data_IF_250521823387
#
_entry.id   IF_250521823387
#
_cell.length_a   1.000
_cell.length_b   1.000
_cell.length_c   1.000
_cell.angle_alpha   90.00
_cell.angle_beta   90.00
_cell.angle_gamma   90.00
#
_symmetry.space_group_name_H-M   'P 1'
#
loop_
_entity.id
_entity.type
_entity.pdbx_description
1 polymer ?
#
# COMPACT_ATOMS: atom_id res chain seq x y z
N UNK A 1 -43.88 3.64 26.07
CA UNK A 1 -42.98 3.20 24.98
C UNK A 1 -41.42 3.30 25.72
N UNK A 2 -40.53 2.58 25.45
CA UNK A 2 -38.99 2.58 26.39
C UNK A 2 -38.51 3.52 25.78
N UNK A 3 -37.69 4.38 26.91
CA UNK A 3 -36.95 5.98 26.63
C UNK A 3 -35.80 4.87 25.91
N UNK A 4 -35.75 5.07 24.33
CA UNK A 4 -34.86 4.44 23.40
C UNK A 4 -33.84 5.45 23.84
N UNK A 5 -32.13 5.17 24.26
CA UNK A 5 -30.94 5.93 24.51
C UNK A 5 -30.37 5.55 22.88
N UNK A 6 -30.74 6.66 21.79
CA UNK A 6 -30.15 6.52 20.95
C UNK A 6 -28.66 7.35 21.30
N UNK A 7 -27.47 6.07 21.77
CA UNK A 7 -26.13 6.02 21.06
C UNK A 7 -25.38 5.20 20.71
N UNK A 8 -24.35 5.51 19.95
CA UNK A 8 -23.17 5.15 19.40
C UNK A 8 -22.40 4.08 19.83
N UNK A 9 -21.82 4.13 21.28
CA UNK A 9 -20.82 3.46 22.03
C UNK A 9 -19.84 4.01 21.73
N UNK A 10 -18.68 3.17 22.02
CA UNK A 10 -17.68 3.46 20.95
C UNK A 10 -17.30 3.24 19.20
N UNK A 11 -17.73 4.14 18.89
CA UNK A 11 -17.59 4.79 17.37
C UNK A 11 -16.66 5.53 16.82
N UNK A 12 -16.80 5.29 15.26
CA UNK A 12 -15.77 6.01 14.43
C UNK A 12 -16.74 7.51 14.58
N UNK A 13 -15.84 8.95 14.51
CA UNK A 13 -16.70 10.20 14.19
C UNK A 13 -17.51 9.93 13.36
N UNK A 14 -17.62 9.65 12.11
CA UNK A 14 -18.63 9.81 11.31
C UNK A 14 -19.63 8.81 11.83
N UNK A 15 -20.08 7.63 12.43
CA UNK A 15 -20.96 7.06 13.51
C UNK A 15 -21.86 8.04 14.49
N UNK A 16 -20.90 8.61 14.94
CA UNK A 16 -20.74 9.63 16.19
C UNK A 16 -21.74 10.58 15.71
N UNK A 17 -21.84 11.25 14.55
CA UNK A 17 -22.13 12.24 13.41
C UNK A 17 -23.61 11.68 13.04
N UNK A 18 -23.40 10.74 12.32
CA UNK A 18 -24.74 10.20 12.20
C UNK A 18 -25.90 9.73 12.96
N UNK A 19 -25.34 9.61 14.52
CA UNK A 19 -26.00 9.18 15.51
C UNK A 19 -26.84 10.33 16.60
N UNK A 20 -26.25 11.26 16.00
CA UNK A 20 -26.02 12.60 16.64
C UNK A 20 -27.44 13.63 15.55
N UNK A 21 -27.08 13.31 14.47
CA UNK A 21 -27.94 13.56 13.38
C UNK A 21 -29.67 12.98 13.54
N UNK A 22 -29.42 11.51 13.41
CA UNK A 22 -30.58 11.03 13.81
C UNK A 22 -31.62 11.07 14.95
N UNK A 23 -30.96 11.14 16.00
CA UNK A 23 -31.09 11.98 17.15
C UNK A 23 -32.11 13.34 17.01
N UNK A 24 -31.16 14.48 16.54
CA UNK A 24 -31.70 15.52 16.51
C UNK A 24 -33.27 15.40 15.28
N UNK A 25 -33.06 14.96 14.81
CA UNK A 25 -33.83 14.90 14.00
C UNK A 25 -35.49 14.14 14.29
N UNK A 26 -35.04 12.96 15.37
CA UNK A 26 -36.04 12.30 15.96
C UNK A 26 -36.73 13.24 16.95
N UNK A 27 -35.71 14.29 17.68
CA UNK A 27 -36.55 14.45 18.78
C UNK A 27 -37.07 15.85 18.72
N UNK A 28 -36.66 16.91 17.34
CA UNK A 28 -37.31 17.73 16.49
C UNK A 28 -38.51 17.48 16.42
N UNK A 29 -38.87 16.26 15.43
CA UNK A 29 -40.00 16.18 14.76
C UNK A 29 -41.16 16.14 15.64
N UNK A 30 -40.78 15.46 16.86
CA UNK A 30 -41.72 15.12 18.28
C UNK A 30 -42.35 16.56 18.61
N UNK A 31 -41.75 17.57 19.11
CA UNK A 31 -42.04 18.82 19.60
C UNK A 31 -42.05 19.92 18.70
N UNK A 32 -42.74 19.87 17.19
CA UNK A 32 -42.77 20.55 16.20
C UNK A 32 -43.95 21.31 16.54
N UNK A 33 -44.10 22.82 16.65
CA UNK A 33 -45.11 22.95 16.37
C UNK A 33 -46.06 23.36 15.16
N UNK A 34 -47.50 23.27 15.19
CA UNK A 34 -48.02 22.79 13.36
C UNK A 34 -48.00 23.93 12.60
N UNK A 35 -47.32 25.58 12.73
CA UNK A 35 -47.10 26.43 12.03
C UNK A 35 -45.89 26.35 11.34
N UNK A 36 -44.81 25.08 12.03
CA UNK A 36 -43.67 25.23 11.05
C UNK A 36 -43.91 24.21 9.93
N UNK A 37 -42.95 25.35 8.84
CA UNK A 37 -43.05 24.54 7.50
C UNK A 37 -41.20 23.85 6.98
N UNK A 38 -40.20 24.35 7.82
CA UNK A 38 -39.08 24.16 7.20
C UNK A 38 -38.07 23.24 8.54
N UNK A 39 -37.19 22.82 8.46
CA UNK A 39 -36.24 22.55 9.58
C UNK A 39 -34.76 22.52 9.46
N UNK A 40 -34.29 23.42 9.82
CA UNK A 40 -32.54 23.58 9.24
C UNK A 40 -32.16 22.44 9.90
N UNK A 41 -31.51 21.91 9.72
CA UNK A 41 -30.00 20.94 10.24
C UNK A 41 -28.11 21.64 9.66
N UNK A 42 -27.62 21.75 10.45
CA UNK A 42 -26.02 22.25 10.50
C UNK A 42 -25.73 20.83 10.95
N UNK A 43 -24.17 20.71 10.58
CA UNK A 43 -23.36 20.31 10.63
C UNK A 43 -21.78 20.40 10.26
N UNK A 44 -20.56 19.91 10.29
CA UNK A 44 -19.50 19.82 9.89
C UNK A 44 -18.61 19.09 9.12
N UNK A 45 -19.46 17.51 9.57
CA UNK A 45 -19.08 16.55 8.49
C UNK A 45 -20.28 16.76 7.18
N UNK A 46 -19.61 16.93 6.14
CA UNK A 46 -20.42 17.20 4.80
C UNK A 46 -20.93 15.37 4.25
N UNK A 47 -19.84 14.43 4.98
CA UNK A 47 -20.73 12.67 4.25
C UNK A 47 -21.18 12.53 5.21
N UNK A 48 -21.62 12.49 6.34
CA UNK A 48 -23.19 12.53 7.70
C UNK A 48 -24.41 13.01 6.94
N UNK A 49 -23.70 14.49 6.57
CA UNK A 49 -24.91 15.10 6.01
C UNK A 49 -25.69 14.53 4.91
N UNK A 50 -25.07 14.46 4.11
CA UNK A 50 -25.11 13.62 2.76
C UNK A 50 -25.86 11.99 2.69
N UNK A 51 -25.75 11.48 3.60
CA UNK A 51 -25.86 10.41 4.08
C UNK A 51 -27.56 9.92 4.93
N UNK A 52 -27.37 10.84 5.95
CA UNK A 52 -28.34 10.85 6.89
C UNK A 52 -29.95 10.67 6.90
N UNK A 53 -30.27 11.46 5.77
CA UNK A 53 -31.84 10.84 4.58
C UNK A 53 -31.89 9.89 3.25
N UNK A 54 -30.38 9.46 3.26
CA UNK A 54 -30.39 8.65 1.82
C UNK A 54 -31.19 7.10 2.21
N UNK A 55 -30.98 6.91 3.28
CA UNK A 55 -31.06 5.30 3.76
C UNK A 55 -30.41 4.11 3.03
N UNK A 56 -29.08 4.83 2.21
CA UNK A 56 -28.14 4.21 1.43
C UNK A 56 -27.46 2.89 1.82
N UNK A 57 -27.16 1.67 1.53
CA UNK A 57 -26.33 0.62 2.36
C UNK A 57 -25.03 1.36 2.84
N UNK A 58 -24.38 0.98 3.82
CA UNK A 58 -23.56 1.54 4.78
C UNK A 58 -23.49 1.19 6.06
N UNK A 59 -22.69 1.40 6.74
CA UNK A 59 -21.79 0.92 8.16
C UNK A 59 -22.99 1.72 9.23
N UNK A 60 -23.63 2.81 9.12
CA UNK A 60 -24.57 3.59 9.38
C UNK A 60 -26.11 3.19 8.72
N UNK A 61 -26.24 2.50 8.07
CA UNK A 61 -27.40 2.78 7.20
C UNK A 61 -28.87 2.56 8.52
N UNK A 62 -28.76 2.27 9.45
CA UNK A 62 -29.69 1.68 10.81
C UNK A 62 -30.37 3.30 11.28
N UNK A 63 -28.92 3.86 11.46
CA UNK A 63 -29.55 5.16 12.16
C UNK A 63 -30.40 6.65 10.75
N UNK A 64 -29.61 6.17 9.65
CA UNK A 64 -30.41 6.69 8.53
C UNK A 64 -31.81 6.50 8.08
N UNK A 65 -31.94 4.89 8.56
CA UNK A 65 -33.38 4.23 8.35
C UNK A 65 -33.49 4.66 8.89
N UNK A 66 -33.65 5.32 10.52
CA UNK A 66 -34.22 5.44 11.74
C UNK A 66 -34.63 7.22 11.59
N UNK A 67 -33.76 7.78 10.78
CA UNK A 67 -33.70 9.53 10.52
C UNK A 67 -35.14 9.79 9.89
N UNK A 68 -34.91 8.66 8.43
CA UNK A 68 -36.72 8.60 7.57
C UNK A 68 -37.42 8.40 8.19
N UNK A 69 -37.60 7.26 9.06
CA UNK A 69 -38.74 6.87 9.65
C UNK A 69 -39.34 8.11 10.87
N UNK A 70 -38.77 8.51 10.93
CA UNK A 70 -38.83 9.68 12.07
C UNK A 70 -39.26 10.91 11.22
N UNK A 71 -38.84 11.65 10.02
CA UNK A 71 -38.87 12.71 9.44
C UNK A 71 -40.42 12.81 8.30
N UNK A 72 -40.25 11.27 7.88
CA UNK A 72 -41.23 10.86 6.93
C UNK A 72 -42.47 11.41 6.83
N UNK A 73 -43.21 10.46 8.20
CA UNK A 73 -44.81 11.06 8.94
C UNK A 73 -44.87 12.81 8.36
N UNK A 74 -43.81 13.56 8.97
CA UNK A 74 -44.30 15.01 9.03
C UNK A 74 -43.60 15.54 7.71
N UNK A 75 -42.75 14.83 6.53
CA UNK A 75 -42.79 15.36 5.28
C UNK A 75 -43.91 14.66 4.54
N UNK A 76 -44.28 14.13 4.57
CA UNK A 76 -45.71 13.79 4.02
C UNK A 76 -46.74 14.28 4.04
N UNK A 77 -46.92 14.96 5.12
CA UNK A 77 -48.40 15.62 5.92
C UNK A 77 -48.53 17.19 4.71
N UNK A 78 -47.80 17.66 4.36
CA UNK A 78 -47.84 19.10 3.60
C UNK A 78 -46.40 19.01 2.75
N UNK A 79 -46.92 18.87 1.35
CA UNK A 79 -46.19 19.93 0.49
C UNK A 79 -44.80 20.97 0.49
N UNK A 80 -45.88 21.89 1.70
CA UNK A 80 -44.95 22.91 2.56
C UNK A 80 -43.52 22.44 3.17
N UNK A 81 -43.63 21.06 3.83
CA UNK A 81 -42.72 20.73 4.43
C UNK A 81 -41.27 20.23 4.15
N UNK A 82 -40.46 21.25 4.54
CA UNK A 82 -38.66 21.01 3.69
C UNK A 82 -37.87 20.51 5.08
N UNK A 83 -36.63 19.83 5.13
CA UNK A 83 -35.64 19.47 5.32
C UNK A 83 -34.68 20.36 5.01
N UNK A 84 -33.64 21.25 5.59
CA UNK A 84 -33.04 21.65 4.64
C UNK A 84 -31.26 21.31 5.01
N UNK A 85 -30.15 20.68 4.42
CA UNK A 85 -29.41 20.45 5.46
C UNK A 85 -28.31 21.47 4.55
N UNK A 86 -27.32 21.69 5.48
CA UNK A 86 -26.44 22.90 5.57
C UNK A 86 -24.83 22.30 6.19
N UNK A 87 -23.94 22.11 5.26
CA UNK A 87 -22.59 22.30 5.51
C UNK A 87 -21.85 23.54 6.60
N UNK A 88 -21.64 23.58 7.21
CA UNK A 88 -20.78 24.32 8.10
C UNK A 88 -18.89 23.80 8.52
N UNK A 89 -18.21 24.85 8.75
CA UNK A 89 -17.29 24.65 8.94
C UNK A 89 -16.60 24.42 10.68
N UNK A 90 -16.33 23.28 10.70
CA UNK A 90 -15.81 22.73 12.15
C UNK A 90 -14.61 23.97 12.28
N UNK A 91 -14.97 24.09 13.62
CA UNK A 91 -13.71 25.27 14.80
C UNK A 91 -13.25 26.11 13.40
N UNK A 92 -14.01 26.91 12.89
CA UNK A 92 -14.00 28.09 12.10
C UNK A 92 -14.73 29.40 13.40
N UNK A 93 -14.79 29.73 14.33
CA UNK A 93 -15.68 30.70 15.23
C UNK A 93 -17.02 30.48 14.37
N UNK A 94 -18.06 29.36 13.87
CA UNK A 94 -19.19 29.35 14.03
C UNK A 94 -19.83 28.98 15.37
N UNK A 95 -20.66 29.99 15.78
CA UNK A 95 -20.74 29.91 17.55
C UNK A 95 -21.46 28.71 18.25
N UNK A 96 -22.72 28.58 17.26
CA UNK A 96 -23.33 27.14 17.74
C UNK A 96 -22.80 25.77 17.45
N UNK A 97 -21.94 25.46 16.15
CA UNK A 97 -21.26 24.55 15.80
C UNK A 97 -20.33 24.24 17.18
N UNK A 98 -19.58 25.16 17.68
CA UNK A 98 -18.62 24.79 18.86
C UNK A 98 -19.49 25.03 20.22
N UNK A 99 -21.03 25.52 20.34
CA UNK A 99 -21.54 24.96 21.22
C UNK A 99 -21.74 23.80 21.29
N UNK A 100 -22.40 22.81 20.27
CA UNK A 100 -22.71 21.47 19.91
C UNK A 100 -21.47 20.48 19.81
N UNK A 101 -20.45 20.80 19.07
CA UNK A 101 -19.03 20.37 19.61
C UNK A 101 -18.57 19.94 21.08
N UNK A 102 -18.72 21.08 21.71
CA UNK A 102 -18.43 21.08 23.26
C UNK A 102 -19.31 20.36 23.88
N UNK A 103 -20.52 20.06 23.30
CA UNK A 103 -22.13 19.29 24.08
C UNK A 103 -21.68 17.82 23.94
N UNK A 104 -21.17 17.34 22.94
CA UNK A 104 -20.83 16.37 21.76
C UNK A 104 -19.56 15.79 23.21
N UNK A 105 -18.60 16.65 23.02
CA UNK A 105 -17.36 16.01 23.65
C UNK A 105 -17.73 15.66 25.14
N UNK A 106 -18.67 16.07 26.38
CA UNK A 106 -18.98 16.53 27.49
C UNK A 106 -20.19 14.82 27.74
N UNK A 107 -20.51 14.46 26.36
CA UNK A 107 -22.02 13.83 26.41
C UNK A 107 -21.61 12.40 25.83
N UNK A 108 -20.11 11.90 26.06
CA UNK A 108 -19.44 11.20 25.60
C UNK A 108 -19.52 9.80 26.94
N UNK A 109 -20.71 9.53 26.97
CA UNK A 109 -20.47 8.13 27.70
C UNK A 109 -19.92 6.94 26.97
N UNK A 110 -18.99 6.20 27.95
CA UNK A 110 -17.92 5.04 27.84
C UNK A 110 -19.16 3.52 27.50
N UNK A 111 -20.17 3.62 26.94
CA UNK A 111 -20.59 2.33 26.73
C UNK A 111 -19.84 1.70 26.10
N UNK A 112 -19.85 0.08 26.82
CA UNK A 112 -19.19 -0.96 25.69
C UNK A 112 -19.15 -1.00 24.92
N UNK A 113 -20.40 -1.15 24.03
CA UNK A 113 -20.68 -1.43 22.76
C UNK A 113 -19.56 -0.68 21.93
N UNK A 114 -19.67 -1.09 20.87
CA UNK A 114 -18.53 -0.98 19.82
C UNK A 114 -19.04 -0.98 18.38
N UNK A 115 -18.78 0.10 17.74
CA UNK A 115 -19.61 -0.01 16.41
C UNK A 115 -18.34 -0.80 15.26
N UNK A 116 -18.87 -1.82 14.45
CA UNK A 116 -18.37 -2.43 13.43
C UNK A 116 -17.11 -1.65 12.89
N UNK A 117 -17.36 -0.24 11.93
CA UNK A 117 -16.28 0.25 11.44
C UNK A 117 -15.25 1.13 12.49
N UNK A 118 -15.31 0.97 13.75
CA UNK A 118 -14.68 1.36 15.12
C UNK A 118 -13.82 -0.05 15.50
N UNK A 119 -14.32 -0.79 15.57
CA UNK A 119 -13.67 -2.58 15.80
C UNK A 119 -12.58 -2.50 14.70
N UNK A 120 -12.93 -2.45 13.43
CA UNK A 120 -12.29 -2.63 12.06
C UNK A 120 -10.65 -1.83 12.33
N UNK A 121 -11.66 -0.39 12.61
CA UNK A 121 -10.26 0.68 12.45
C UNK A 121 -8.97 0.49 13.96
N UNK A 122 -9.65 -0.05 15.00
CA UNK A 122 -8.57 -0.26 15.84
C UNK A 122 -7.70 -1.59 15.75
N UNK A 123 -8.58 -3.10 14.82
CA UNK A 123 -7.64 -3.80 14.25
C UNK A 123 -6.72 -3.72 13.33
N UNK A 124 -6.87 -2.74 12.49
CA UNK A 124 -6.18 -2.17 11.76
C UNK A 124 -5.30 -1.97 11.86
N UNK A 125 -5.36 -0.84 12.86
CA UNK A 125 -4.14 -0.16 13.57
C UNK A 125 -2.98 -0.93 14.38
N UNK A 126 -3.99 -2.22 15.72
CA UNK A 126 -3.36 -2.75 15.79
C UNK A 126 -2.10 -3.84 15.09
N UNK A 127 -2.82 -4.56 13.48
CA UNK A 127 -2.10 -5.05 12.53
C UNK A 127 -0.89 -3.92 12.32
N UNK A 128 -1.01 -2.54 11.79
CA UNK A 128 -0.10 -1.97 11.32
C UNK A 128 1.43 -1.91 12.41
N UNK A 129 0.56 -1.63 13.75
CA UNK A 129 1.19 -1.60 14.77
C UNK A 129 2.66 -2.72 15.28
N UNK A 130 2.14 -4.17 15.09
CA UNK A 130 2.91 -5.04 14.58
C UNK A 130 3.49 -5.13 13.42
N UNK A 131 3.04 -5.48 12.75
CA UNK A 131 3.55 -5.00 11.16
C UNK A 131 5.01 -4.12 11.25
N UNK A 132 4.70 -2.74 11.61
CA UNK A 132 5.98 -1.70 11.89
C UNK A 132 6.86 -2.78 12.57
N UNK A 133 6.76 -3.13 13.69
CA UNK A 133 7.97 -3.63 14.71
C UNK A 133 8.51 -4.75 13.80
N UNK A 134 7.71 -5.73 13.92
CA UNK A 134 8.29 -6.65 12.76
C UNK A 134 9.26 -6.44 11.82
N UNK A 135 9.10 -5.45 10.75
CA UNK A 135 9.93 -4.86 9.39
C UNK A 135 11.12 -4.43 10.16
N UNK A 136 10.98 -3.64 11.61
CA UNK A 136 12.20 -3.00 11.55
C UNK A 136 13.21 -4.03 12.34
N UNK A 137 13.23 -5.43 12.77
CA UNK A 137 13.53 -6.45 13.02
C UNK A 137 14.10 -7.45 12.27
N UNK A 138 16.01 -7.42 11.91
CA UNK A 138 16.72 -8.20 11.00
C UNK A 138 16.32 -9.46 10.99
N UNK A 139 15.93 -10.57 12.11
CA UNK A 139 15.44 -11.66 11.18
C UNK A 139 14.24 -11.78 10.26
N UNK A 140 13.49 -10.51 10.49
CA UNK A 140 12.39 -10.63 10.01
C UNK A 140 12.54 -9.61 8.18
N UNK A 141 13.33 -8.95 8.32
CA UNK A 141 13.97 -7.95 6.96
C UNK A 141 14.32 -8.62 6.36
N UNK A 142 15.07 -9.73 6.83
CA UNK A 142 16.42 -10.68 5.61
C UNK A 142 17.59 -9.48 5.59
N UNK A 143 19.01 -10.11 4.83
CA UNK A 143 20.10 -9.66 5.26
C UNK A 143 20.29 -9.37 3.88
N UNK A 144 19.69 -9.25 2.82
CA UNK A 144 20.02 -8.91 1.53
C UNK A 144 18.46 -8.84 1.01
N UNK A 145 18.05 -7.61 1.20
CA UNK A 145 16.67 -6.77 0.88
C UNK A 145 17.04 -5.42 0.36
N UNK A 146 17.05 -5.23 -1.28
CA UNK A 146 17.21 -4.03 -1.84
C UNK A 146 16.72 -3.08 -1.25
N UNK A 147 15.33 -2.83 -0.64
CA UNK A 147 14.48 -2.26 -0.54
C UNK A 147 14.54 -1.54 0.85
N UNK A 148 14.04 -0.54 0.60
CA UNK A 148 13.90 0.38 2.21
C UNK A 148 12.67 0.20 2.81
N UNK A 149 12.90 -0.01 4.40
CA UNK A 149 11.63 -0.32 5.20
C UNK A 149 10.52 0.49 5.06
N UNK A 150 10.08 1.82 4.71
CA UNK A 150 9.93 2.75 4.38
C UNK A 150 8.60 2.46 3.21
N UNK A 151 9.36 1.92 1.95
CA UNK A 151 8.57 0.81 0.66
C UNK A 151 7.49 -0.48 1.36
N UNK A 152 7.72 -0.85 2.51
CA UNK A 152 6.84 -1.86 2.86
C UNK A 152 6.17 -1.02 4.54
N UNK A 153 5.93 -0.27 4.78
CA UNK A 153 5.62 -0.26 6.22
C UNK A 153 4.28 0.57 5.95
N UNK A 154 3.40 0.29 4.94
CA UNK A 154 2.23 1.11 4.35
C UNK A 154 1.67 -0.68 3.37
N UNK A 155 1.18 -1.54 3.97
CA UNK A 155 0.30 -2.66 3.35
C UNK A 155 -0.73 -2.02 2.50
N UNK A 156 -0.79 -2.16 1.37
CA UNK A 156 -1.77 -1.46 0.31
C UNK A 156 -2.29 -2.37 0.01
N UNK A 157 -3.08 -2.98 -0.14
CA UNK A 157 -3.97 -4.03 -1.01
C UNK A 157 -4.68 -3.44 -2.47
N UNK A 158 -4.67 -2.30 -3.00
CA UNK A 158 -4.78 -1.51 -3.92
C UNK A 158 -3.76 -1.04 -5.02
N UNK A 159 -4.24 -0.52 -6.19
CA UNK A 159 -3.41 -0.25 -7.14
C UNK A 159 -2.07 0.99 -6.27
N UNK A 160 -3.27 1.34 -5.12
CA UNK A 160 -2.07 2.57 -4.93
C UNK A 160 -0.73 1.95 -4.25
N UNK A 161 -0.54 0.48 -4.04
CA UNK A 161 0.81 0.10 -4.14
C UNK A 161 1.53 -0.19 -5.01
N UNK A 162 2.93 0.47 -5.19
CA UNK A 162 4.00 0.28 -6.55
C UNK A 162 3.54 -1.05 -7.23
N UNK A 163 3.85 -2.07 -6.23
CA UNK A 163 4.16 -2.87 -6.51
C UNK A 163 2.68 -4.01 -7.74
N UNK A 164 1.40 -3.87 -7.33
CA UNK A 164 0.05 -4.12 -8.17
C UNK A 164 0.24 -2.86 -9.11
N UNK A 165 0.40 -1.80 -8.95
CA UNK A 165 0.54 -0.60 -10.10
C UNK A 165 1.74 -1.04 -11.22
N UNK A 166 2.93 -1.60 -10.98
CA UNK A 166 4.07 -1.70 -11.92
C UNK A 166 4.26 -3.43 -12.38
N UNK A 167 3.49 -3.77 -11.55
CA UNK A 167 3.55 -5.45 -11.85
C UNK A 167 2.39 -6.43 -12.03
N UNK A 168 1.19 -5.58 -11.10
CA UNK A 168 -0.01 -6.45 -11.30
C UNK A 168 -0.61 -6.76 -12.53
N UNK A 169 -0.05 -6.44 -13.67
CA UNK A 169 -0.49 -7.37 -14.45
C UNK A 169 -0.11 -8.46 -15.58
N UNK A 170 1.08 -8.65 -14.92
CA UNK A 170 1.70 -10.06 -15.08
C UNK A 170 2.23 -10.97 -13.91
N UNK A 171 1.59 -11.63 -13.17
CA UNK A 171 2.10 -12.71 -12.47
C UNK A 171 3.90 -13.07 -12.39
N UNK A 172 4.15 -13.58 -13.75
CA UNK A 172 5.68 -13.63 -13.41
C UNK A 172 6.63 -12.64 -13.51
N UNK A 173 6.28 -11.47 -14.12
CA UNK A 173 7.13 -10.13 -13.83
C UNK A 173 6.96 -9.97 -12.27
N UNK A 174 6.26 -9.47 -11.66
CA UNK A 174 6.44 -9.18 -10.02
C UNK A 174 6.53 -10.67 -9.38
N UNK A 175 6.96 -11.75 -10.10
CA UNK A 175 7.61 -12.99 -9.09
C UNK A 175 9.16 -12.59 -9.18
N UNK A 176 9.32 -12.60 -10.85
CA UNK A 176 10.56 -12.11 -10.83
C UNK A 176 11.11 -10.46 -10.05
N UNK A 177 10.26 -9.62 -10.22
CA UNK A 177 10.52 -8.22 -9.41
C UNK A 177 10.39 -8.69 -8.29
N UNK A 178 9.64 -9.38 -7.43
CA UNK A 178 9.78 -9.50 -5.94
C UNK A 178 10.75 -10.26 -4.99
N UNK A 179 11.32 -11.58 -6.23
CA UNK A 179 12.59 -12.23 -5.77
C UNK A 179 13.37 -11.49 -6.09
N UNK A 180 13.98 -10.56 -6.95
CA UNK A 180 15.06 -10.25 -7.60
C UNK A 180 15.42 -8.98 -6.43
N UNK A 181 14.34 -8.09 -5.96
CA UNK A 181 14.89 -7.33 -4.51
C UNK A 181 14.34 -8.11 -3.35
N UNK A 182 14.22 -9.06 -2.97
CA UNK A 182 14.02 -9.70 -1.74
C UNK A 182 15.64 -10.49 -1.87
N UNK A 183 16.66 -10.82 -3.02
CA UNK A 183 17.61 -11.85 -2.64
C UNK A 183 17.21 -12.93 -3.12
N UNK A 184 15.70 -13.31 -3.28
CA UNK A 184 15.03 -14.82 -3.14
C UNK A 184 15.07 -15.31 -4.48
N UNK A 185 16.39 -15.30 -5.57
CA UNK A 185 15.69 -15.83 -7.02
C UNK A 185 17.31 -16.81 -7.35
N UNK A 186 17.23 -17.76 -8.27
CA UNK A 186 18.36 -18.96 -8.62
C UNK A 186 18.99 -17.98 -8.87
N UNK A 187 20.43 -17.68 -8.02
CA UNK A 187 21.25 -17.55 -8.34
C UNK A 187 22.54 -18.14 -7.74
N UNK A 188 24.12 -18.00 -7.96
CA UNK A 188 25.19 -18.75 -7.17
C UNK A 188 25.12 -18.80 -5.97
N UNK A 189 24.60 -17.75 -5.14
CA UNK A 189 24.79 -17.37 -3.68
C UNK A 189 23.51 -18.39 -3.31
N UNK A 190 22.13 -18.10 -3.58
CA UNK A 190 21.02 -18.65 -3.46
C UNK A 190 21.06 -20.28 -3.70
N UNK A 191 21.71 -20.75 -4.44
CA UNK A 191 22.21 -22.20 -4.85
C UNK A 191 23.10 -22.84 -3.61
N UNK A 192 23.93 -22.01 -3.39
CA UNK A 192 24.99 -21.97 -2.41
C UNK A 192 24.26 -22.43 -0.93
N UNK A 193 23.51 -21.47 -0.37
CA UNK A 193 22.63 -20.97 0.52
C UNK A 193 21.74 -22.28 0.85
N UNK A 194 21.09 -22.33 0.04
CA UNK A 194 20.08 -24.25 -0.34
C UNK A 194 20.41 -25.10 -0.71
N UNK A 195 21.64 -25.59 -0.85
CA UNK A 195 22.03 -26.68 -1.19
C UNK A 195 21.93 -27.18 -2.43
N UNK A 196 21.38 -26.43 -3.62
CA UNK A 196 20.70 -26.93 -4.80
C UNK A 196 22.37 -27.30 -5.75
N UNK A 197 22.03 -28.53 -6.27
CA UNK A 197 23.23 -28.55 -7.54
C UNK A 197 23.51 -27.30 -8.17
N UNK A 198 24.23 -27.81 -9.55
CA UNK A 198 24.68 -26.91 -10.15
C UNK A 198 25.89 -25.44 -10.12
N UNK A 199 26.20 -24.77 -11.01
CA UNK A 199 26.94 -23.86 -11.11
C UNK A 199 27.19 -22.49 -10.11
N UNK A 200 27.82 -22.32 -9.44
CA UNK A 200 27.89 -20.96 -8.67
C UNK A 200 28.33 -20.39 -9.10
N UNK A 201 28.60 -20.11 -10.39
CA UNK A 201 30.21 -18.56 -10.75
C UNK A 201 29.58 -18.04 -12.07
N UNK A 202 29.70 -16.93 -11.74
CA UNK A 202 28.92 -15.92 -12.81
C UNK A 202 29.45 -15.93 -13.67
N UNK A 203 28.70 -15.90 -15.50
CA UNK A 203 29.35 -15.92 -16.46
C UNK A 203 30.53 -15.52 -16.92
N UNK A 204 30.53 -13.96 -16.41
CA UNK A 204 31.81 -13.19 -16.35
C UNK A 204 33.29 -13.94 -15.45
N UNK A 205 32.89 -14.86 -15.09
CA UNK A 205 34.21 -15.67 -14.05
C UNK A 205 33.84 -14.95 -12.78
N UNK A 206 32.76 -14.47 -12.26
CA UNK A 206 32.76 -14.67 -10.60
C UNK A 206 32.50 -15.56 -10.30
N UNK A 207 33.71 -16.21 -8.75
CA UNK A 207 33.08 -17.19 -8.14
C UNK A 207 32.03 -17.57 -7.68
N UNK A 208 31.13 -16.87 -7.05
CA UNK A 208 30.02 -16.81 -6.54
C UNK A 208 28.86 -15.93 -7.60
N UNK A 209 28.33 -15.87 -8.39
CA UNK A 209 26.77 -15.25 -8.69
C UNK A 209 26.18 -14.60 -7.33
N UNK A 210 26.32 -13.53 -6.63
CA UNK A 210 25.60 -12.85 -5.58
C UNK A 210 24.32 -11.78 -6.70
N UNK A 211 22.88 -11.65 -6.26
CA UNK A 211 22.06 -9.96 -6.75
C UNK A 211 23.51 -8.73 -6.69
N UNK A 212 23.79 -8.82 -5.70
CA UNK A 212 24.84 -7.77 -5.29
C UNK A 212 25.97 -7.67 -6.70
N UNK A 213 26.65 -8.95 -7.16
CA UNK A 213 27.37 -8.76 -8.37
C UNK A 213 26.64 -8.56 -9.40
N UNK A 214 25.41 -8.94 -9.81
CA UNK A 214 24.14 -9.23 -10.68
C UNK A 214 24.19 -7.47 -10.97
N UNK A 215 23.97 -6.64 -9.99
CA UNK A 215 23.10 -5.47 -9.97
C UNK A 215 24.40 -4.45 -9.66
N UNK A 216 25.26 -4.31 -9.10
CA UNK A 216 26.64 -3.67 -8.77
C UNK A 216 27.79 -3.88 -9.65
N UNK A 217 28.29 -5.09 -9.98
CA UNK A 217 29.25 -5.46 -10.22
C UNK A 217 29.83 -5.91 -11.69
N UNK A 218 28.66 -6.89 -12.10
CA UNK A 218 28.95 -7.21 -13.62
C UNK A 218 28.18 -6.65 -14.39
N UNK A 219 29.50 -6.69 -15.54
CA UNK A 219 30.08 -5.89 -17.30
C UNK A 219 29.08 -6.64 -18.01
N UNK A 220 28.02 -7.99 -17.82
CA UNK A 220 26.89 -8.41 -18.71
C UNK A 220 25.60 -7.77 -18.88
N UNK A 221 25.33 -7.08 -17.98
CA UNK A 221 23.91 -6.77 -17.87
C UNK A 221 23.62 -5.53 -18.43
N UNK A 222 22.68 -4.76 -18.89
CA UNK A 222 22.44 -3.28 -19.05
C UNK A 222 22.21 -2.79 -18.04
N UNK A 223 22.94 -1.76 -17.14
CA UNK A 223 22.83 -1.16 -16.26
C UNK A 223 22.49 0.30 -16.84
N UNK A 224 21.34 0.94 -16.30
CA UNK A 224 20.88 2.28 -16.33
C UNK A 224 21.43 2.68 -15.59
N UNK A 225 21.64 2.47 -13.69
CA UNK A 225 21.31 2.89 -12.71
C UNK A 225 23.23 3.66 -12.13
N UNK A 226 23.52 4.45 -12.16
CA UNK A 226 24.62 5.08 -12.10
C UNK A 226 25.09 5.11 -10.45
N UNK A 227 26.40 4.84 -9.84
CA UNK A 227 26.59 5.07 -8.96
C UNK A 227 26.24 7.07 -8.62
N UNK A 228 25.76 7.84 -7.53
CA UNK A 228 25.50 8.86 -7.26
C UNK A 228 26.82 9.42 -8.22
N UNK A 229 27.04 11.00 -8.13
CA UNK A 229 28.29 11.65 -8.34
C UNK A 229 28.99 11.79 -7.68
N UNK A 230 28.86 12.04 -6.34
CA UNK A 230 29.67 12.44 -5.47
C UNK A 230 30.35 10.95 -4.81
N UNK A 231 29.97 8.99 -5.43
CA UNK A 231 30.32 8.29 -5.67
C UNK A 231 31.74 7.89 -6.96
N UNK A 232 31.76 8.96 -7.69
CA UNK A 232 31.71 8.99 -9.21
C UNK A 232 32.90 10.03 -8.56
N UNK A 233 32.86 11.06 -8.42
CA UNK A 233 33.35 11.87 -7.84
C UNK A 233 35.06 10.95 -6.52
N UNK A 234 34.35 10.75 -6.02
CA UNK A 234 35.73 9.69 -4.61
C UNK A 234 35.81 8.29 -5.44
N UNK A 235 35.34 7.36 -6.85
CA UNK A 235 36.05 6.63 -7.55
C UNK A 235 37.25 7.47 -8.41
N UNK A 236 37.17 8.49 -9.13
CA UNK A 236 37.74 9.88 -9.50
C UNK A 236 39.24 10.37 -8.71
N UNK A 237 38.82 10.05 -7.80
CA UNK A 237 40.07 10.62 -6.82
C UNK A 237 40.53 9.44 -6.19
N UNK A 238 40.51 7.64 -6.41
CA UNK A 238 40.85 6.79 -5.81
C UNK A 238 40.52 6.26 -4.38
N UNK A 239 38.96 6.78 -4.11
CA UNK A 239 38.57 6.09 -2.94
C UNK A 239 37.48 5.16 -3.43
N UNK A 240 37.22 4.16 -2.88
CA UNK A 240 36.07 3.18 -3.15
C UNK A 240 35.43 3.01 -1.55
N UNK A 241 34.01 3.96 -2.08
CA UNK A 241 32.98 3.96 -0.87
C UNK A 241 32.14 2.64 -1.41
N UNK A 242 31.61 1.62 -0.76
CA UNK A 242 31.01 0.91 -1.11
C UNK A 242 29.08 0.95 -1.25
N UNK A 243 29.37 1.51 -2.24
CA UNK A 243 28.01 2.44 -2.85
C UNK A 243 26.44 1.52 -2.77
N UNK A 244 27.14 0.00 -2.58
CA UNK A 244 26.27 -0.88 -2.05
C UNK A 244 24.96 -0.81 -0.92
N UNK A 245 25.75 0.55 -0.21
CA UNK A 245 24.64 1.04 1.19
C UNK A 245 23.79 2.50 0.40
N UNK A 246 23.97 2.35 -0.63
CA UNK A 246 22.92 3.84 -1.25
C UNK A 246 21.16 3.20 -1.39
N UNK A 247 20.37 3.26 -0.99
CA UNK A 247 19.27 3.00 -1.33
C UNK A 247 19.23 3.06 -1.97
N UNK A 248 18.14 1.68 -2.94
CA UNK A 248 17.86 1.94 -4.48
C UNK A 248 16.58 1.82 -4.45
N UNK A 249 16.28 2.55 -5.82
CA UNK A 249 14.50 3.00 -6.20
C UNK A 249 14.36 1.94 -6.67
N UNK A 250 13.22 1.09 -6.70
CA UNK A 250 12.21 0.51 -6.98
C UNK A 250 12.24 0.48 -8.14
N UNK A 251 11.91 1.61 -9.08
CA UNK A 251 11.76 2.15 -10.31
C UNK A 251 13.06 1.58 -11.48
N UNK A 252 14.29 1.80 -10.44
CA UNK A 252 15.42 1.35 -11.24
C UNK A 252 15.84 0.01 -11.53
N UNK A 253 15.32 -0.98 -10.62
CA UNK A 253 14.96 -2.46 -10.68
C UNK A 253 13.88 -2.68 -11.10
N UNK A 254 12.48 -2.05 -11.46
CA UNK A 254 12.11 -2.55 -12.40
C UNK A 254 12.38 -2.67 -14.06
N UNK A 255 12.83 -1.16 -14.25
CA UNK A 255 13.70 -1.21 -15.13
C UNK A 255 15.33 -1.98 -15.90
N UNK A 256 15.81 -2.40 -14.65
CA UNK A 256 16.87 -3.50 -14.58
C UNK A 256 16.08 -4.92 -15.24
N UNK A 257 15.45 -4.96 -14.61
CA UNK A 257 14.36 -6.57 -15.11
C UNK A 257 13.77 -6.30 -16.45
N UNK A 258 13.26 -4.98 -16.77
CA UNK A 258 12.76 -5.00 -18.23
C UNK A 258 13.99 -5.22 -18.96
N UNK A 259 15.20 -4.46 -19.01
CA UNK A 259 16.08 -4.49 -20.00
C UNK A 259 16.79 -6.04 -20.27
N UNK A 260 16.99 -6.51 -18.72
CA UNK A 260 17.44 -8.05 -18.68
C UNK A 260 16.55 -9.01 -18.29
N UNK A 261 15.77 -9.28 -19.29
CA UNK A 261 14.38 -10.43 -19.30
C UNK A 261 15.16 -11.54 -18.74
N UNK A 262 15.89 -12.16 -18.85
CA UNK A 262 16.64 -13.43 -18.55
C UNK A 262 17.25 -13.58 -16.96
N UNK A 263 17.89 -12.29 -16.46
CA UNK A 263 18.27 -12.43 -15.39
C UNK A 263 17.37 -12.66 -13.88
N UNK A 264 17.67 -13.54 -12.99
CA UNK A 264 17.07 -14.37 -11.91
C UNK A 264 16.13 -15.23 -12.29
N UNK A 265 16.08 -15.68 -13.84
CA UNK A 265 15.20 -17.05 -13.95
C UNK A 265 16.18 -18.24 -13.89
N UNK A 266 15.45 -19.34 -14.05
CA UNK A 266 16.49 -20.86 -13.59
C UNK A 266 16.53 -20.74 -14.99
N UNK A 267 16.07 -20.32 -16.24
CA UNK A 267 16.57 -20.25 -17.43
C UNK A 267 17.64 -19.98 -17.94
N UNK A 268 18.37 -18.73 -17.29
CA UNK A 268 19.56 -18.29 -17.14
C UNK A 268 20.41 -18.93 -16.67
N UNK A 269 20.40 -19.43 -15.21
CA UNK A 269 21.33 -20.52 -14.54
C UNK A 269 21.25 -22.06 -15.32
N UNK A 270 20.24 -22.49 -15.95
CA UNK A 270 20.72 -23.48 -17.01
C UNK A 270 21.59 -23.16 -18.27
N UNK A 271 21.29 -22.63 -18.67
CA UNK A 271 21.73 -22.00 -19.69
C UNK A 271 23.14 -22.14 -19.62
N UNK A 272 23.47 -21.09 -18.57
CA UNK A 272 25.07 -21.26 -17.77
C UNK A 272 25.85 -22.10 -17.61
N UNK A 273 24.46 -22.98 -17.05
CA UNK A 273 25.43 -24.45 -16.73
C UNK A 273 25.79 -24.88 -18.00
N UNK A 274 24.91 -25.29 -19.14
CA UNK A 274 25.37 -25.77 -20.40
C UNK A 274 26.29 -25.12 -21.23
N UNK A 275 26.71 -23.82 -20.99
CA UNK A 275 27.67 -23.20 -22.10
C UNK A 275 28.66 -23.41 -21.02
N UNK A 276 28.91 -23.70 -20.21
CA UNK A 276 30.20 -23.60 -19.30
C UNK A 276 30.48 -24.98 -19.27
N UNK A 277 29.87 -26.15 -19.49
CA UNK A 277 30.00 -27.65 -19.83
C UNK A 277 30.34 -27.60 -21.54
N UNK A 278 30.00 -27.12 -21.96
CA UNK A 278 30.26 -27.14 -23.64
C UNK A 278 31.27 -26.68 -23.59
N UNK A 279 31.80 -25.53 -22.88
CA UNK A 279 33.33 -24.98 -23.24
C UNK A 279 34.44 -26.14 -22.67
N UNK A 280 33.91 -26.53 -21.26
CA UNK A 280 34.54 -27.75 -20.72
C UNK A 280 35.33 -29.09 -21.58
N UNK A 281 34.05 -29.14 -22.80
CA UNK A 281 34.37 -30.10 -23.72
C UNK A 281 35.31 -29.54 -25.04
N UNK A 282 35.26 -28.14 -25.39
CA UNK A 282 35.88 -27.76 -26.28
C UNK A 282 34.77 -27.75 -27.51
N UNK A 283 33.56 -27.29 -26.59
CA UNK A 283 32.70 -27.21 -27.98
C UNK A 283 32.45 -25.84 -28.19
N UNK A 284 33.21 -25.01 -28.57
CA UNK A 284 33.24 -23.64 -29.19
C UNK A 284 32.29 -22.84 -29.98
N UNK A 285 31.56 -23.56 -30.65
CA UNK A 285 30.26 -22.80 -31.41
C UNK A 285 28.83 -24.17 -30.62
N UNK A 286 28.80 -23.98 -29.50
CA UNK A 286 27.52 -24.59 -29.13
C UNK A 286 26.24 -23.67 -29.21
N UNK A 287 25.32 -23.73 -29.23
CA UNK A 287 24.20 -23.13 -29.15
C UNK A 287 23.60 -22.56 -28.20
N UNK A 288 24.09 -22.84 -26.60
CA UNK A 288 24.39 -22.48 -25.44
C UNK A 288 25.51 -21.42 -25.64
N UNK A 289 26.13 -21.39 -25.80
CA UNK A 289 27.48 -20.42 -26.10
C UNK A 289 26.71 -19.29 -26.73
N UNK A 290 26.50 -19.31 -27.85
CA UNK A 290 25.83 -18.47 -28.66
C UNK A 290 24.75 -17.83 -27.93
N UNK A 291 23.76 -18.42 -27.03
CA UNK A 291 22.46 -17.71 -26.62
C UNK A 291 23.43 -17.26 -25.14
N UNK A 292 24.11 -17.72 -24.22
CA UNK A 292 24.75 -16.41 -23.69
C UNK A 292 25.23 -15.50 -24.14
N UNK A 293 25.91 -15.42 -25.49
CA UNK A 293 26.41 -14.38 -25.76
C UNK A 293 25.60 -13.35 -25.87
N UNK A 294 24.97 -14.01 -26.82
CA UNK A 294 23.11 -13.10 -27.44
C UNK A 294 22.70 -12.24 -25.93
N UNK A 295 22.43 -12.98 -24.90
CA UNK A 295 21.52 -11.97 -23.70
C UNK A 295 22.36 -11.09 -23.04
N UNK A 296 23.74 -11.48 -22.75
CA UNK A 296 25.12 -10.62 -22.60
C UNK A 296 25.51 -9.39 -23.27
N UNK A 297 26.47 -9.85 -23.96
CA UNK A 297 27.69 -9.21 -24.63
C UNK A 297 27.21 -8.36 -26.20
N UNK A 298 26.05 -9.62 -27.02
CA UNK A 298 25.84 -8.61 -28.13
C UNK A 298 24.63 -7.83 -27.55
N UNK A 299 23.53 -8.13 -26.57
CA UNK A 299 22.42 -7.40 -26.41
C UNK A 299 22.66 -6.06 -25.80
N UNK A 300 23.84 -6.64 -24.47
CA UNK A 300 25.04 -4.86 -24.28
C UNK A 300 25.34 -3.99 -25.08
N UNK A 301 25.94 -4.30 -25.96
CA UNK A 301 26.54 -4.02 -26.94
C UNK A 301 25.64 -3.13 -27.76
N UNK A 302 24.71 -3.92 -28.32
CA UNK A 302 23.34 -3.27 -29.08
C UNK A 302 22.73 -1.75 -28.76
N UNK A 303 22.63 -2.17 -27.58
CA UNK A 303 22.28 -1.09 -26.27
C UNK A 303 22.46 0.09 -26.17
N UNK A 304 24.06 -0.01 -26.12
CA UNK A 304 25.30 1.31 -25.61
C UNK A 304 25.49 1.88 -27.02
#
# INVERSE_FOLDING_TARGET
VRRGHFGCGKATPYDAEMAALARGLNEVVRDLPGSVTDIHVFADNQAALLSILAAGQGPAQGLSVAACQSVRPWLTASPAHHVHVWWCPGHRGVYWNGVVDKAAGLGAELLDEVSFAYARQCITADAYKVWRADIHRLPYRGRNNLMQVSDFERCKHTSANWFLRTAGRSTTYMARLIRFASGHFPHGAFRERFNFEGNRRCWCGADVETRDHIWFDCDLWIKKHKPPDAEIERMRWGERGDWRETPIALDDVAEFLRLNPIVGTFTWLELVDQALGDRARGEDDSLALLKVDLHTVRRKAAYE
#
